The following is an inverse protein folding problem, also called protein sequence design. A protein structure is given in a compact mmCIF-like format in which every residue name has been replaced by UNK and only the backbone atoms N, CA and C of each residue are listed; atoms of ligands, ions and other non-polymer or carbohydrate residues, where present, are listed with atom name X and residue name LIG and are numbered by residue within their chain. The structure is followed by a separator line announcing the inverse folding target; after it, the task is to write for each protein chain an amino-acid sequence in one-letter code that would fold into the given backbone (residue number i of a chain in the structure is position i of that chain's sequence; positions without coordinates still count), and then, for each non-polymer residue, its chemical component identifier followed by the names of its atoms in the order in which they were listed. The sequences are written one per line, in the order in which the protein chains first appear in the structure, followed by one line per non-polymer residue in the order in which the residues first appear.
data_IF_006252257286
#
_entry.id   IF_006252257286
#
_cell.length_a   1.000
_cell.length_b   1.000
_cell.length_c   1.000
_cell.angle_alpha   90.00
_cell.angle_beta   90.00
_cell.angle_gamma   90.00
#
_symmetry.space_group_name_H-M   'P 1'
#
loop_
_entity.id
_entity.type
_entity.pdbx_description
1 polymer ?
#
# COMPACT_ATOMS: atom_id res chain seq x y z
N UNK A 1 -15.83 15.58 3.05
CA UNK A 1 -16.00 16.64 2.03
C UNK A 1 -15.87 15.72 0.88
N UNK A 2 -16.59 15.09 0.17
CA UNK A 2 -16.87 13.82 -0.41
C UNK A 2 -16.61 13.58 -1.66
N UNK A 3 -15.63 12.67 -1.79
CA UNK A 3 -15.39 11.58 -3.16
C UNK A 3 -16.56 10.54 -3.73
N UNK A 4 -17.41 11.47 -4.47
CA UNK A 4 -18.74 10.83 -5.10
C UNK A 4 -18.47 10.78 -6.34
N UNK A 5 -18.41 10.26 -6.91
CA UNK A 5 -18.09 9.92 -8.53
C UNK A 5 -18.32 11.39 -9.11
N UNK A 6 -19.27 11.93 -8.82
CA UNK A 6 -19.84 13.24 -9.05
C UNK A 6 -18.76 14.09 -9.12
N UNK A 7 -17.97 14.09 -7.80
CA UNK A 7 -16.54 15.22 -7.89
C UNK A 7 -15.79 14.99 -8.67
N UNK A 8 -15.37 13.97 -8.78
CA UNK A 8 -14.67 13.23 -10.47
C UNK A 8 -15.05 13.70 -11.63
N UNK A 9 -16.27 13.65 -12.08
CA UNK A 9 -16.88 14.15 -13.12
C UNK A 9 -16.63 15.46 -13.20
N UNK A 10 -17.18 16.26 -12.29
CA UNK A 10 -17.28 17.23 -12.49
C UNK A 10 -16.16 18.22 -12.10
N UNK A 11 -15.16 18.07 -11.67
CA UNK A 11 -13.63 18.90 -11.43
C UNK A 11 -12.47 18.48 -12.72
N UNK A 12 -13.06 18.09 -13.44
CA UNK A 12 -12.57 16.92 -14.84
C UNK A 12 -13.38 17.21 -15.90
N UNK A 13 -13.77 18.33 -16.85
CA UNK A 13 -13.99 18.29 -18.12
C UNK A 13 -13.31 17.51 -18.62
N UNK A 14 -14.24 15.66 -18.64
CA UNK A 14 -13.61 15.02 -19.17
C UNK A 14 -13.86 14.88 -20.80
N UNK A 15 -12.32 15.24 -21.37
CA UNK A 15 -12.33 15.47 -22.47
C UNK A 15 -11.80 13.46 -22.71
N UNK A 16 -12.75 12.76 -23.80
CA UNK A 16 -12.74 11.72 -24.37
C UNK A 16 -11.23 10.56 -24.95
N UNK A 17 -10.19 11.51 -24.46
CA UNK A 17 -8.85 10.82 -23.49
C UNK A 17 -9.31 9.84 -22.62
N UNK A 18 -9.57 10.07 -21.65
CA UNK A 18 -9.13 9.10 -20.38
C UNK A 18 -10.09 7.86 -20.73
N UNK A 19 -11.60 8.23 -21.70
CA UNK A 19 -12.62 6.67 -21.93
C UNK A 19 -11.91 5.60 -22.70
N UNK A 20 -11.25 5.98 -23.19
CA UNK A 20 -10.80 4.57 -24.41
C UNK A 20 -9.09 4.17 -24.18
N UNK A 21 -8.90 4.60 -22.99
CA UNK A 21 -7.25 3.84 -23.16
C UNK A 21 -6.51 4.07 -22.56
N UNK A 22 -6.51 4.77 -21.22
CA UNK A 22 -6.08 5.05 -20.26
C UNK A 22 -5.83 4.10 -18.90
N UNK A 23 -4.43 3.76 -18.33
CA UNK A 23 -4.68 3.24 -17.10
C UNK A 23 -4.73 3.74 -15.98
N UNK A 24 -5.94 3.66 -15.18
CA UNK A 24 -6.01 4.64 -13.91
C UNK A 24 -6.30 3.85 -12.49
N UNK A 25 -5.56 4.06 -12.01
CA UNK A 25 -5.85 3.41 -10.62
C UNK A 25 -6.82 4.71 -9.54
N UNK A 26 -7.72 3.99 -9.07
CA UNK A 26 -8.98 5.26 -8.24
C UNK A 26 -8.86 5.41 -6.96
N UNK A 27 -7.89 4.55 -6.24
CA UNK A 27 -7.22 4.57 -4.66
C UNK A 27 -8.57 4.65 -4.02
N UNK A 28 -9.12 3.66 -4.11
CA UNK A 28 -10.56 4.34 -3.38
C UNK A 28 -10.04 3.12 -2.15
N UNK A 29 -10.18 3.39 -0.67
CA UNK A 29 -9.67 3.08 0.47
C UNK A 29 -10.80 3.11 1.53
N UNK A 30 -11.88 2.78 1.50
CA UNK A 30 -13.03 3.05 2.46
C UNK A 30 -12.23 2.30 4.12
N UNK A 31 -11.86 1.62 4.10
CA UNK A 31 -10.74 0.92 5.55
C UNK A 31 -9.97 1.89 6.28
N UNK A 32 -9.03 2.61 5.05
CA UNK A 32 -7.82 3.69 5.61
C UNK A 32 -9.02 4.86 6.05
N UNK A 33 -9.62 5.43 4.82
CA UNK A 33 -10.64 6.14 5.44
C UNK A 33 -11.21 6.08 7.02
N UNK A 34 -11.73 4.97 7.40
CA UNK A 34 -12.45 4.79 8.89
C UNK A 34 -11.13 4.81 10.00
N UNK A 35 -9.87 4.13 9.05
CA UNK A 35 -8.71 4.20 10.27
C UNK A 35 -8.29 5.82 10.85
N UNK A 36 -8.18 6.81 9.99
CA UNK A 36 -7.81 8.30 9.87
C UNK A 36 -8.40 8.52 10.31
N UNK A 37 -10.13 8.58 9.89
CA UNK A 37 -11.63 9.68 10.35
C UNK A 37 -12.13 8.90 11.55
N UNK A 38 -12.44 8.05 11.45
CA UNK A 38 -13.22 6.83 12.64
C UNK A 38 -14.52 6.93 12.04
N UNK A 39 -14.68 6.98 10.90
CA UNK A 39 -15.71 7.46 10.50
C UNK A 39 -16.09 6.41 9.60
N UNK A 40 -17.26 5.11 9.61
CA UNK A 40 -17.63 4.42 8.50
C UNK A 40 -18.21 5.08 7.57
N UNK A 41 -17.95 5.57 6.07
CA UNK A 41 -18.71 6.29 5.04
C UNK A 41 -19.02 5.12 3.85
N UNK A 42 -18.71 3.92 3.86
CA UNK A 42 -18.63 2.69 2.51
C UNK A 42 -19.30 1.72 3.29
N UNK A 43 -20.31 0.94 2.77
CA UNK A 43 -20.79 -0.38 3.18
C UNK A 43 -20.52 -1.11 1.69
N UNK A 44 -21.12 -2.50 2.10
CA UNK A 44 -20.95 -3.25 1.02
C UNK A 44 -21.97 -3.09 -0.60
N UNK A 45 -22.98 -2.28 -0.06
CA UNK A 45 -23.72 -1.58 -1.26
C UNK A 45 -23.20 -0.62 -1.53
N UNK A 46 -22.79 0.48 -1.26
CA UNK A 46 -21.59 1.07 -1.79
C UNK A 46 -20.87 1.21 -2.46
N UNK A 47 -19.79 0.17 -1.93
CA UNK A 47 -18.63 -0.57 -2.64
C UNK A 47 -19.01 -1.50 -3.88
N UNK A 48 -20.25 -1.84 -4.01
CA UNK A 48 -20.72 -2.37 -5.07
C UNK A 48 -21.31 -1.80 -6.46
N UNK A 49 -21.74 -0.57 -6.19
CA UNK A 49 -22.05 0.57 -6.76
C UNK A 49 -20.88 1.39 -7.20
N UNK A 50 -19.82 1.29 -6.48
CA UNK A 50 -18.48 2.26 -6.95
C UNK A 50 -17.68 1.38 -7.80
N UNK A 51 -17.26 0.21 -7.61
CA UNK A 51 -17.14 -0.86 -8.20
C UNK A 51 -17.66 -0.66 -9.63
N UNK A 52 -18.62 -1.72 -10.10
CA UNK A 52 -19.34 -0.91 -10.81
C UNK A 52 -19.24 -0.13 -11.99
N UNK A 53 -19.45 0.71 -11.41
CA UNK A 53 -19.34 2.57 -11.84
C UNK A 53 -18.53 2.50 -12.54
N UNK A 54 -17.24 2.45 -11.72
CA UNK A 54 -15.65 2.58 -11.96
C UNK A 54 -15.37 1.22 -13.33
N UNK A 55 -15.98 0.61 -13.41
CA UNK A 55 -15.92 -0.61 -14.52
C UNK A 55 -16.54 0.02 -15.87
N UNK A 56 -17.54 0.49 -16.00
CA UNK A 56 -18.38 0.77 -16.80
C UNK A 56 -18.08 1.63 -17.51
N UNK A 57 -17.23 2.60 -16.58
CA UNK A 57 -17.18 4.37 -17.34
C UNK A 57 -15.45 4.36 -17.51
N UNK A 58 -14.94 3.83 -16.92
CA UNK A 58 -12.78 3.66 -17.23
C UNK A 58 -12.45 2.27 -17.42
N UNK A 59 -11.45 2.41 -18.16
CA UNK A 59 -10.37 1.23 -18.14
C UNK A 59 -9.58 1.47 -17.17
N UNK A 60 -10.46 1.22 -15.62
CA UNK A 60 -9.72 1.10 -14.29
C UNK A 60 -8.89 -0.33 -14.10
N UNK A 61 -7.50 -0.13 -13.83
CA UNK A 61 -6.48 -1.28 -13.77
C UNK A 61 -7.19 -1.40 -12.31
N UNK A 62 -6.93 -0.37 -11.30
CA UNK A 62 -6.92 -1.01 -10.22
C UNK A 62 -8.16 0.35 -9.09
N UNK A 63 -9.02 -0.42 -8.55
CA UNK A 63 -10.37 0.86 -8.30
C UNK A 63 -10.12 0.56 -6.56
N UNK A 64 -9.89 -0.24 -5.56
CA UNK A 64 -8.98 -0.11 -4.25
C UNK A 64 -8.13 -0.14 -4.20
N UNK A 65 -7.93 0.36 -2.96
CA UNK A 65 -6.31 0.59 -2.68
C UNK A 65 -6.78 0.25 -1.01
N UNK A 66 -5.62 -0.64 -0.49
CA UNK A 66 -5.15 -0.82 1.00
C UNK A 66 -4.26 -0.26 1.21
N UNK A 67 -4.06 0.77 2.08
CA UNK A 67 -3.03 1.71 2.18
C UNK A 67 -2.61 1.52 3.57
N UNK A 68 -1.21 0.67 3.75
CA UNK A 68 -0.58 0.41 4.89
C UNK A 68 0.13 1.66 5.46
N UNK A 69 -0.03 2.50 4.34
CA UNK A 69 1.20 3.56 5.13
C UNK A 69 0.59 4.33 6.69
N UNK A 70 -1.02 3.99 6.34
CA UNK A 70 -1.92 4.34 7.67
C UNK A 70 -1.03 3.64 8.69
N UNK A 71 -0.99 2.30 9.01
CA UNK A 71 -0.57 1.91 10.06
C UNK A 71 0.81 2.19 10.72
N UNK A 72 1.48 2.04 9.56
CA UNK A 72 3.08 3.01 9.46
C UNK A 72 3.29 4.24 9.83
N UNK A 73 2.35 5.02 9.60
CA UNK A 73 2.51 6.40 9.77
C UNK A 73 2.02 6.51 11.50
N UNK A 74 1.15 5.61 11.68
CA UNK A 74 1.16 5.83 12.95
C UNK A 74 1.86 5.06 14.02
N UNK A 75 2.61 4.94 14.05
CA UNK A 75 4.25 3.80 14.46
C UNK A 75 4.39 2.47 14.48
N UNK A 76 3.28 1.83 13.81
CA UNK A 76 3.30 0.50 13.70
C UNK A 76 4.80 -0.32 13.44
N UNK A 77 4.88 -1.55 13.87
CA UNK A 77 6.02 -2.59 13.10
C UNK A 77 5.89 -3.17 11.75
N UNK A 78 6.80 -3.39 11.04
CA UNK A 78 6.74 -3.88 9.58
C UNK A 78 5.53 -5.22 10.05
N UNK A 79 5.62 -5.64 10.64
CA UNK A 79 4.30 -6.78 11.17
C UNK A 79 3.07 -6.44 11.04
N UNK A 80 2.52 -5.67 11.78
CA UNK A 80 1.57 -4.67 11.68
C UNK A 80 1.18 -3.83 10.81
N UNK A 81 1.97 -3.88 9.94
CA UNK A 81 1.74 -2.89 8.86
C UNK A 81 1.07 -4.05 7.38
N UNK A 82 2.02 -5.23 7.79
CA UNK A 82 1.49 -6.25 7.01
C UNK A 82 0.20 -6.71 7.21
N UNK A 83 -0.20 -6.95 8.77
CA UNK A 83 -1.24 -7.65 8.78
C UNK A 83 -2.41 -6.57 8.95
N UNK A 84 -2.35 -5.35 8.88
CA UNK A 84 -3.18 -4.23 8.67
C UNK A 84 -3.99 -4.28 7.36
N UNK A 85 -2.98 -4.55 6.06
CA UNK A 85 -2.63 -4.73 5.04
C UNK A 85 -3.79 -5.97 4.12
N UNK A 86 -3.07 -7.02 4.93
CA UNK A 86 -4.00 -8.42 4.39
C UNK A 86 -5.05 -8.04 5.46
N UNK A 87 -5.64 -7.90 6.51
CA UNK A 87 -6.85 -7.73 7.08
C UNK A 87 -8.05 -6.93 6.09
N UNK A 88 -7.56 -5.98 5.45
CA UNK A 88 -8.27 -4.99 5.40
C UNK A 88 -8.48 -5.60 3.57
N UNK A 89 -7.62 -6.36 3.29
CA UNK A 89 -7.54 -6.81 1.93
C UNK A 89 -8.73 -7.87 1.81
N UNK A 90 -8.66 -8.64 2.52
CA UNK A 90 -9.43 -9.43 2.83
C UNK A 90 -11.12 -9.01 3.23
N UNK A 91 -11.21 -8.29 4.21
CA UNK A 91 -12.42 -7.20 4.15
C UNK A 91 -13.09 -6.84 2.79
N UNK A 92 -11.70 -6.14 1.59
CA UNK A 92 -12.64 -5.97 0.48
C UNK A 92 -12.87 -6.85 0.19
N UNK A 93 -12.58 -8.15 -0.02
CA UNK A 93 -13.03 -9.34 -1.05
C UNK A 93 -14.27 -10.12 -0.22
N UNK A 94 -14.19 -9.79 0.79
CA UNK A 94 -15.55 -10.58 1.22
C UNK A 94 -16.85 -9.41 1.36
N UNK A 95 -16.43 -8.30 0.99
CA UNK A 95 -17.27 -7.24 0.09
C UNK A 95 -17.33 -7.59 -1.07
N UNK A 96 -16.52 -7.81 -1.90
CA UNK A 96 -16.81 -7.87 -2.95
C UNK A 96 -17.46 -9.58 -3.55
N UNK A 97 -17.66 -10.31 -2.49
CA UNK A 97 -18.51 -11.89 -2.67
C UNK A 97 -19.68 -11.54 -2.42
N UNK A 98 -19.92 -10.65 -1.22
CA UNK A 98 -21.26 -10.38 -0.39
C UNK A 98 -21.83 -9.49 -1.55
N UNK A 99 -21.39 -8.32 -2.59
CA UNK A 99 -21.46 -7.67 -3.73
C UNK A 99 -21.76 -8.56 -5.27
N UNK A 100 -21.77 -9.79 -4.95
CA UNK A 100 -21.76 -10.74 -6.29
C UNK A 100 -20.22 -10.22 -7.17
N UNK A 101 -19.24 -10.19 -6.91
CA UNK A 101 -18.46 -9.87 -7.77
C UNK A 101 -17.63 -11.09 -7.86
N UNK A 102 -17.07 -11.56 -9.16
CA UNK A 102 -16.19 -12.58 -9.33
C UNK A 102 -14.78 -12.04 -8.42
N UNK A 103 -14.24 -13.06 -7.41
CA UNK A 103 -13.13 -12.89 -6.68
C UNK A 103 -11.87 -12.62 -7.52
N UNK A 104 -11.83 -13.77 -8.33
CA UNK A 104 -10.55 -13.65 -9.38
C UNK A 104 -10.68 -12.15 -10.26
N UNK A 105 -11.49 -11.73 -10.29
CA UNK A 105 -11.25 -10.06 -10.70
C UNK A 105 -11.29 -9.17 -9.65
N UNK A 106 -12.05 -9.45 -8.72
CA UNK A 106 -11.92 -8.52 -7.61
C UNK A 106 -10.42 -8.40 -7.13
N UNK A 107 -9.90 -9.11 -6.46
CA UNK A 107 -8.11 -9.53 -6.15
C UNK A 107 -7.44 -8.49 -7.24
N UNK A 108 -7.75 -8.88 -8.23
CA UNK A 108 -6.88 -8.06 -9.75
C UNK A 108 -7.14 -6.43 -9.49
N UNK A 109 -8.23 -5.99 -9.01
CA UNK A 109 -8.81 -4.41 -8.57
C UNK A 109 -8.31 -4.21 -7.31
N UNK A 110 -7.67 -4.84 -6.63
CA UNK A 110 -6.71 -4.17 -5.45
C UNK A 110 -5.13 -3.64 -5.87
N UNK A 111 -4.86 -2.48 -5.58
CA UNK A 111 -3.70 -2.05 -5.44
C UNK A 111 -2.94 -2.04 -3.89
N UNK A 112 -2.22 -2.60 -3.64
CA UNK A 112 -1.57 -2.72 -2.26
C UNK A 112 -0.93 -1.80 -1.66
N UNK A 113 -0.74 -0.36 -1.07
CA UNK A 113 0.50 0.35 -0.86
C UNK A 113 1.02 0.34 0.47
N UNK A 114 2.46 0.38 0.56
CA UNK A 114 3.38 -0.04 1.60
C UNK A 114 4.11 1.22 1.48
N UNK A 115 4.80 1.41 2.82
CA UNK A 115 5.57 2.27 3.34
C UNK A 115 7.41 1.44 3.02
N UNK A 116 8.22 2.87 2.31
CA UNK A 116 9.75 2.04 2.80
C UNK A 116 10.70 3.26 3.41
N UNK A 117 11.47 2.34 3.71
CA UNK A 117 12.50 3.07 4.75
C UNK A 117 13.55 3.39 4.70
N UNK A 118 14.64 4.08 5.36
CA UNK A 118 16.03 3.65 5.00
C UNK A 118 16.35 2.26 5.61
N UNK A 119 15.68 1.66 6.31
CA UNK A 119 16.15 0.05 7.06
C UNK A 119 16.41 -0.58 5.65
N UNK A 120 16.96 -0.84 5.09
CA UNK A 120 17.29 -1.05 3.54
C UNK A 120 16.62 -2.90 3.60
N UNK A 121 17.36 -4.10 4.04
CA UNK A 121 17.23 -4.93 4.30
C UNK A 121 15.74 -5.45 4.83
N UNK A 122 15.26 -4.82 5.98
CA UNK A 122 13.85 -5.13 6.19
C UNK A 122 12.74 -4.62 4.97
N UNK A 123 13.34 -3.35 4.48
CA UNK A 123 12.00 -3.20 3.29
C UNK A 123 12.28 -4.10 2.28
N UNK A 124 13.42 -5.15 2.04
CA UNK A 124 13.60 -5.80 1.03
C UNK A 124 12.41 -7.20 1.11
N UNK A 125 12.91 -7.26 2.76
CA UNK A 125 12.16 -8.72 3.18
C UNK A 125 10.60 -8.42 3.61
N UNK A 126 10.47 -6.91 3.59
CA UNK A 126 8.97 -6.31 3.76
C UNK A 126 8.29 -6.68 3.37
N UNK A 127 8.54 -6.40 1.55
CA UNK A 127 8.23 -6.62 -0.06
C UNK A 127 7.84 -7.71 -0.20
N UNK A 128 8.96 -8.46 0.07
CA UNK A 128 8.77 -10.24 -0.20
C UNK A 128 8.05 -10.72 0.38
N UNK A 129 7.95 -10.66 1.85
CA UNK A 129 6.63 -11.07 2.85
C UNK A 129 5.37 -10.78 2.43
N UNK A 130 5.11 -9.36 2.25
CA UNK A 130 3.60 -8.93 1.20
C UNK A 130 3.12 -10.22 0.28
N UNK A 131 4.33 -10.29 -0.53
CA UNK A 131 3.75 -11.29 -2.06
C UNK A 131 3.26 -12.85 -1.43
N UNK A 132 4.32 -12.88 -0.39
CA UNK A 132 3.89 -14.22 0.25
C UNK A 132 2.63 -14.51 1.41
N UNK A 133 1.93 -13.41 1.50
CA UNK A 133 0.69 -12.92 2.70
C UNK A 133 -0.01 -13.22 1.52
N UNK A 134 -0.06 -12.28 0.69
CA UNK A 134 -0.84 -12.25 -0.53
C UNK A 134 -1.07 -13.47 -1.30
N UNK A 135 -0.46 -14.25 -1.90
CA UNK A 135 -0.59 -15.48 -2.06
C UNK A 135 -1.14 -16.84 -1.27
N UNK A 136 -1.11 -16.66 0.09
CA UNK A 136 -1.69 -17.56 0.88
C UNK A 136 -2.85 -16.78 1.39
N UNK A 137 -3.20 -15.76 1.33
CA UNK A 137 -4.58 -15.22 1.95
C UNK A 137 -5.57 -15.50 -0.06
N UNK A 138 -5.03 -15.35 -0.83
CA UNK A 138 -5.81 -16.18 -1.91
C UNK A 138 -6.12 -17.57 -1.91
N UNK A 139 -5.05 -18.51 -1.38
CA UNK A 139 -5.16 -19.72 -1.05
C UNK A 139 -6.19 -20.52 -0.65
N UNK A 140 -6.11 -19.35 0.38
CA UNK A 140 -7.54 -19.43 2.06
C UNK A 140 -8.45 -19.32 1.26
N UNK A 141 -8.68 -18.59 0.47
CA UNK A 141 -10.44 -18.15 -0.22
C UNK A 141 -10.59 -18.63 -1.82
N UNK A 142 -9.19 -19.93 -2.23
CA UNK A 142 -9.61 -20.78 -3.51
C UNK A 142 -9.85 -19.65 -4.77
N UNK A 143 -9.24 -18.47 -4.53
CA UNK A 143 -8.92 -17.60 -5.67
C UNK A 143 -7.84 -17.96 -6.74
N UNK A 144 -8.12 -17.75 -7.57
CA UNK A 144 -7.00 -18.18 -8.61
C UNK A 144 -5.54 -17.23 -8.39
N UNK A 145 -4.20 -17.77 -8.07
CA UNK A 145 -3.03 -17.31 -7.89
C UNK A 145 -2.82 -15.65 -8.90
N UNK A 146 -2.91 -14.54 -8.73
CA UNK A 146 -2.16 -13.21 -9.36
C UNK A 146 -1.64 -12.37 -8.61
N UNK A 147 -0.50 -11.70 -9.36
CA UNK A 147 0.23 -11.03 -8.46
C UNK A 147 0.16 -10.19 -7.81
N UNK A 148 0.56 -9.84 -6.48
CA UNK A 148 0.32 -8.36 -5.74
C UNK A 148 0.09 -7.39 -6.25
N UNK A 149 -0.06 -6.31 -6.94
CA UNK A 149 0.10 -4.88 -7.42
C UNK A 149 0.54 -4.04 -6.18
N UNK A 150 1.45 -4.26 -6.25
CA UNK A 150 2.57 -2.94 -4.68
C UNK A 150 2.85 -1.85 -5.11
N UNK A 151 2.24 -0.77 -4.84
CA UNK A 151 2.71 0.45 -4.67
C UNK A 151 3.25 0.81 -3.61
N UNK A 152 4.47 0.76 -3.47
CA UNK A 152 5.45 1.47 -2.16
C UNK A 152 5.60 2.83 -2.40
N UNK A 153 5.71 3.70 -1.52
CA UNK A 153 6.05 5.23 -1.38
C UNK A 153 6.99 5.22 -0.19
N UNK A 154 8.14 5.81 -0.23
CA UNK A 154 8.99 6.72 0.86
C UNK A 154 8.43 6.85 1.78
N UNK A 155 8.04 6.30 3.09
CA UNK A 155 8.01 6.94 4.51
C UNK A 155 8.04 8.12 4.85
N UNK A 156 7.21 8.88 4.81
CA UNK A 156 7.01 10.23 5.85
C UNK A 156 7.98 10.54 7.15
N UNK A 157 7.90 9.17 7.85
CA UNK A 157 8.60 8.99 9.01
C UNK A 157 9.96 9.52 9.19
N UNK A 158 10.44 9.06 8.21
CA UNK A 158 11.99 8.89 7.76
C UNK A 158 12.40 10.72 7.25
N UNK A 159 11.35 11.61 6.94
CA UNK A 159 11.79 12.77 6.58
C UNK A 159 12.36 14.03 7.68
N UNK A 160 13.51 14.50 7.57
CA UNK A 160 13.80 15.79 8.90
C UNK A 160 13.22 17.23 8.17
N UNK A 161 13.02 17.86 9.03
CA UNK A 161 13.05 19.55 8.89
C UNK A 161 13.91 20.06 8.95
N UNK A 162 14.74 19.54 9.81
CA UNK A 162 16.33 20.37 10.00
C UNK A 162 17.35 19.32 8.72
N UNK A 163 17.94 19.85 8.09
CA UNK A 163 18.78 19.33 6.93
C UNK A 163 18.16 18.70 5.99
N UNK A 164 17.63 19.24 5.66
CA UNK A 164 16.42 18.50 4.39
C UNK A 164 17.38 17.72 3.28
N UNK A 165 18.86 18.30 3.34
CA UNK A 165 19.28 17.53 2.23
C UNK A 165 19.76 16.01 2.10
N UNK A 166 19.40 15.63 3.57
CA UNK A 166 20.26 14.09 4.22
C UNK A 166 18.75 13.64 3.64
N UNK A 167 17.25 14.09 3.33
CA UNK A 167 16.52 13.08 3.07
C UNK A 167 16.68 12.44 1.54
N UNK A 168 17.27 13.59 0.92
CA UNK A 168 17.65 12.62 -0.42
C UNK A 168 18.44 11.53 -0.10
N UNK A 169 19.30 11.05 0.68
CA UNK A 169 20.12 9.91 1.11
C UNK A 169 18.99 8.64 1.44
N UNK A 170 17.92 9.21 2.83
CA UNK A 170 17.11 8.65 2.93
C UNK A 170 16.28 8.20 1.85
N UNK A 171 15.36 8.86 1.06
CA UNK A 171 14.77 8.45 -0.18
C UNK A 171 15.62 7.63 -1.31
N UNK A 172 16.71 7.79 -1.49
CA UNK A 172 17.56 6.71 -2.42
C UNK A 172 17.44 5.43 -1.82
N UNK A 173 18.19 5.44 -0.82
CA UNK A 173 18.05 3.55 -0.18
C UNK A 173 16.60 3.39 0.00
N UNK A 174 15.71 3.94 0.08
CA UNK A 174 14.07 3.45 0.36
C UNK A 174 13.97 2.99 -0.92
N UNK A 175 14.29 4.43 -1.94
CA UNK A 175 14.01 3.83 -3.34
C UNK A 175 14.77 2.39 -4.11
N UNK A 176 15.55 2.36 -3.89
CA UNK A 176 16.40 1.23 -3.93
C UNK A 176 15.92 -0.03 -3.50
N UNK A 177 16.03 0.06 -2.45
CA UNK A 177 14.54 -1.10 -1.77
C UNK A 177 13.89 -1.57 -1.90
N UNK A 178 13.15 -0.61 -2.32
CA UNK A 178 11.66 -0.65 -2.77
C UNK A 178 12.03 -2.13 -3.75
N UNK A 179 12.96 -1.21 -4.74
CA UNK A 179 13.03 -1.68 -6.30
C UNK A 179 13.75 -3.09 -6.19
N UNK A 180 14.33 -3.58 -5.58
CA UNK A 180 14.90 -4.62 -5.13
C UNK A 180 13.58 -5.70 -4.58
N UNK A 181 12.61 -5.14 -3.75
CA UNK A 181 11.70 -6.31 -2.90
C UNK A 181 10.67 -6.54 -4.28
N UNK A 182 10.98 -5.65 -5.19
CA UNK A 182 9.71 -6.01 -6.59
C UNK A 182 8.59 -5.09 -6.52
N UNK A 183 8.62 -3.74 -5.95
CA UNK A 183 7.51 -2.87 -5.95
C UNK A 183 6.76 -2.88 -7.54
N UNK A 184 5.77 -2.73 -7.62
CA UNK A 184 5.32 -2.89 -9.34
C UNK A 184 5.38 -0.59 -9.58
N UNK A 185 4.94 -0.33 -8.45
CA UNK A 185 4.96 1.37 -8.43
C UNK A 185 5.70 1.69 -7.56
N UNK A 186 6.25 3.06 -7.93
CA UNK A 186 7.19 3.64 -6.30
C UNK A 186 6.88 5.14 -6.87
N UNK A 187 6.37 5.46 -5.43
CA UNK A 187 6.61 7.11 -5.27
C UNK A 187 7.30 7.79 -4.14
N UNK A 188 8.19 8.83 -4.11
CA UNK A 188 9.03 9.33 -3.61
C UNK A 188 8.69 10.47 -3.38
N UNK A 189 8.99 10.71 -1.45
CA UNK A 189 7.98 11.86 -0.94
C UNK A 189 9.49 12.84 -1.29
N UNK A 190 9.34 13.93 -1.68
CA UNK A 190 10.03 15.15 -1.83
C UNK A 190 11.29 15.48 -0.52
N UNK A 191 12.12 15.94 -0.67
CA UNK A 191 12.65 16.53 0.50
C UNK A 191 12.39 17.17 1.01
N UNK A 192 11.37 17.98 0.91
CA UNK A 192 10.95 19.67 1.98
C UNK A 192 9.52 18.68 2.16
N UNK A 193 9.06 17.79 1.88
CA UNK A 193 7.54 16.86 2.46
C UNK A 193 7.56 17.45 3.76
N UNK A 194 8.43 17.60 4.66
CA UNK A 194 8.26 17.95 6.21
C UNK A 194 7.90 19.40 6.42
N UNK A 195 8.60 19.93 5.61
CA UNK A 195 8.50 21.91 5.66
C UNK A 195 7.28 22.03 5.10
N UNK A 196 7.02 21.58 4.00
CA UNK A 196 6.06 22.14 3.42
C UNK A 196 5.28 21.53 1.49
N UNK A 197 5.04 22.48 0.81
CA UNK A 197 4.84 22.02 -0.42
C UNK A 197 6.10 22.22 -1.66
N UNK A 198 6.37 20.85 -1.96
CA UNK A 198 7.56 21.06 -2.32
C UNK A 198 8.02 21.59 -4.04
N UNK A 199 8.80 22.28 -4.06
CA UNK A 199 8.86 23.21 -5.07
C UNK A 199 9.10 22.26 -6.21
N UNK A 200 9.37 22.66 -7.26
CA UNK A 200 9.54 21.98 -8.57
C UNK A 200 11.16 21.31 -8.50
N UNK A 201 12.17 21.68 -8.12
CA UNK A 201 13.44 21.28 -7.93
C UNK A 201 13.25 20.26 -7.01
N UNK A 202 12.85 20.35 -5.69
CA UNK A 202 12.26 18.85 -4.76
C UNK A 202 11.75 17.74 -5.83
N UNK A 203 10.64 17.88 -5.93
CA UNK A 203 10.51 16.94 -7.23
C UNK A 203 11.01 16.42 -8.22
N UNK A 204 11.62 17.12 -8.70
CA UNK A 204 12.86 17.03 -9.71
C UNK A 204 13.56 15.74 -9.29
N UNK A 205 14.16 15.67 -8.21
CA UNK A 205 15.48 15.31 -7.49
C UNK A 205 14.60 13.81 -6.85
N UNK A 206 13.57 14.01 -6.44
CA UNK A 206 12.80 12.76 -6.72
C UNK A 206 12.68 11.75 -7.70
N UNK A 207 11.96 11.96 -8.67
CA UNK A 207 12.14 12.06 -9.81
C UNK A 207 13.27 11.13 -10.23
N UNK A 208 14.35 11.48 -10.46
CA UNK A 208 15.84 11.48 -11.20
C UNK A 208 16.17 10.59 -9.95
N UNK A 209 16.07 10.47 -8.89
CA UNK A 209 16.25 9.26 -7.94
C UNK A 209 16.34 8.11 -8.41
N UNK A 210 14.96 7.81 -8.94
CA UNK A 210 14.46 6.51 -9.90
C UNK A 210 14.97 6.47 -11.41
N UNK A 211 15.29 7.38 -11.62
CA UNK A 211 16.03 7.68 -13.17
C UNK A 211 17.21 7.31 -13.22
N UNK A 212 18.29 7.35 -12.34
CA UNK A 212 19.75 7.09 -11.90
C UNK A 212 19.35 5.69 -11.70
N UNK A 213 18.69 5.40 -10.71
CA UNK A 213 18.93 3.52 -10.03
C UNK A 213 19.04 2.93 -11.74
N UNK A 214 17.16 3.45 -12.18
CA UNK A 214 17.36 2.26 -13.21
C UNK A 214 18.06 2.35 -14.36
N UNK A 215 18.44 3.30 -14.90
CA UNK A 215 19.72 3.93 -15.98
C UNK A 215 21.15 3.84 -15.83
N UNK A 216 21.42 4.26 -14.59
CA UNK A 216 22.70 4.16 -14.41
C UNK A 216 23.58 3.35 -13.33
N UNK A 217 22.55 2.59 -12.61
CA UNK A 217 22.79 1.40 -11.32
C UNK A 217 21.86 0.29 -11.87
N UNK A 218 21.62 -0.11 -13.13
CA UNK A 218 20.93 -1.13 -13.62
C UNK A 218 20.32 -2.06 -12.69
N UNK A 219 19.36 -1.11 -11.94
CA UNK A 219 19.03 -2.29 -10.59
C UNK A 219 17.91 -3.25 -11.14
N UNK A 220 17.22 -2.82 -12.28
CA UNK A 220 16.12 -3.26 -13.18
C UNK A 220 16.69 -4.48 -14.07
N UNK A 221 17.90 -4.37 -13.95
CA UNK A 221 18.72 -6.00 -14.88
C UNK A 221 18.65 -7.05 -14.70
N UNK A 222 18.27 -7.51 -13.26
CA UNK A 222 18.20 -8.71 -12.53
C UNK A 222 17.13 -8.81 -11.46
N UNK A 223 16.46 -10.02 -11.96
CA UNK A 223 15.03 -9.84 -11.17
C UNK A 223 15.60 -10.42 -9.59
N UNK A 224 14.72 -10.32 -9.05
CA UNK A 224 15.22 -10.37 -7.54
C UNK A 224 16.66 -10.93 -7.40
N UNK A 225 17.66 -9.94 -7.28
CA UNK A 225 19.17 -10.28 -7.04
C UNK A 225 19.20 -10.38 -5.43
N UNK A 226 18.00 -10.42 -4.51
CA UNK A 226 18.22 -10.70 -3.08
C UNK A 226 18.08 -12.37 -2.82
N UNK A 227 17.09 -12.82 -4.34
CA UNK A 227 17.05 -13.84 -3.98
C UNK A 227 18.36 -15.01 -3.56
N UNK A 228 18.41 -15.68 -2.33
CA UNK A 228 19.16 -16.42 -2.02
C UNK A 228 20.28 -15.94 -1.16
N UNK A 229 20.10 -14.54 -0.36
CA UNK A 229 21.20 -13.97 0.78
C UNK A 229 19.99 -14.58 2.11
N UNK A 230 21.09 -15.46 2.57
CA UNK A 230 20.28 -16.10 3.75
C UNK A 230 19.41 -15.32 4.64
N UNK A 231 20.68 -13.95 5.30
CA UNK A 231 19.87 -12.68 5.75
C UNK A 231 18.93 -12.21 5.21
N UNK A 232 18.31 -12.05 4.35
CA UNK A 232 16.86 -11.36 4.03
C UNK A 232 15.98 -12.35 3.66
N UNK A 233 16.29 -13.90 3.40
CA UNK A 233 15.43 -15.14 3.42
C UNK A 233 14.98 -15.08 4.73
N UNK A 234 15.99 -15.18 5.68
CA UNK A 234 15.79 -15.30 7.08
C UNK A 234 15.05 -14.07 7.85
N UNK A 235 14.92 -13.27 7.46
CA UNK A 235 13.85 -11.37 7.95
C UNK A 235 12.88 -11.46 7.21
N UNK A 236 12.70 -12.28 6.01
CA UNK A 236 11.39 -12.36 5.35
C UNK A 236 10.61 -13.39 5.88
N UNK A 237 10.67 -14.87 5.83
CA UNK A 237 10.23 -15.57 6.99
C UNK A 237 9.96 -15.21 8.23
N UNK A 238 10.60 -14.53 9.19
CA UNK A 238 10.43 -13.66 10.32
C UNK A 238 9.26 -12.96 10.01
N UNK A 239 9.08 -12.01 9.32
CA UNK A 239 8.02 -11.26 9.06
C UNK A 239 7.03 -11.37 8.80
N UNK A 240 6.80 -12.02 7.47
CA UNK A 240 5.74 -13.53 7.18
C UNK A 240 4.84 -14.08 8.53
N UNK A 241 5.55 -14.81 9.10
CA UNK A 241 5.26 -15.34 10.14
C UNK A 241 4.14 -14.40 11.43
N UNK A 242 5.49 -13.35 11.55
CA UNK A 242 4.92 -12.64 12.67
C UNK A 242 3.27 -11.68 12.01
N UNK A 243 3.48 -11.40 10.81
CA UNK A 243 2.58 -10.77 10.59
C UNK A 243 1.52 -11.78 10.43
N UNK A 244 1.30 -12.46 9.52
CA UNK A 244 0.21 -13.87 9.69
C UNK A 244 -0.47 -14.16 10.75
N UNK A 245 0.21 -14.32 12.38
CA UNK A 245 -0.38 -14.10 13.41
C UNK A 245 -0.87 -12.79 13.58
N UNK A 246 -0.84 -11.80 13.43
CA UNK A 246 -1.41 -10.59 13.69
C UNK A 246 -2.56 -10.79 12.82
N UNK A 247 -2.43 -10.82 11.71
CA UNK A 247 -3.16 -11.06 10.83
C UNK A 247 -4.84 -12.03 11.51
N UNK A 248 -4.47 -13.10 11.98
CA UNK A 248 -4.98 -13.91 12.67
C UNK A 248 -5.65 -13.66 14.18
N UNK A 249 -5.58 -12.83 14.54
CA UNK A 249 -5.57 -11.94 16.18
C UNK A 249 -6.74 -11.35 15.68
N UNK A 250 -6.43 -10.08 14.31
CA UNK A 250 -7.53 -9.35 13.70
C UNK A 250 -8.91 -10.28 13.45
N UNK A 251 -8.24 -11.20 12.80
CA UNK A 251 -9.80 -11.81 12.19
C UNK A 251 -10.42 -12.52 13.41
N UNK A 252 -9.81 -13.23 14.74
CA UNK A 252 -10.28 -13.51 15.95
C UNK A 252 -11.35 -12.42 16.31
N UNK A 253 -11.04 -11.14 16.07
CA UNK A 253 -11.60 -10.42 16.92
C UNK A 253 -12.09 -9.64 16.14
N UNK A 254 -13.15 -10.44 15.30
CA UNK A 254 -14.26 -10.20 13.94
C UNK A 254 -13.41 -9.13 13.14
N UNK A 255 -12.52 -8.99 13.20
CA UNK A 255 -11.87 -8.72 11.61
C UNK A 255 -11.59 -7.39 11.76
N UNK A 256 -10.96 -6.65 10.60
CA UNK A 256 -10.29 -5.30 11.14
C UNK A 256 -11.17 -3.62 11.01
N UNK A 257 -12.52 -3.93 10.97
CA UNK A 257 -13.56 -2.83 10.99
C UNK A 257 -13.87 -2.77 12.60
N UNK A 258 -14.15 -4.48 12.99
CA UNK A 258 -14.08 -3.89 14.61
C UNK A 258 -13.34 -3.49 15.33
N UNK A 259 -11.86 -4.10 14.85
CA UNK A 259 -10.92 -3.85 15.25
C UNK A 259 -10.40 -2.15 15.43
N UNK A 260 -10.86 -1.59 14.56
CA UNK A 260 -10.70 0.01 14.24
C UNK A 260 -11.72 0.34 15.09
N UNK A 261 -12.86 0.30 14.94
CA UNK A 261 -13.63 0.42 15.62
C UNK A 261 -13.85 0.89 17.50
N UNK A 262 -13.45 -0.24 17.75
CA UNK A 262 -13.00 -0.60 19.18
C UNK A 262 -11.51 0.23 19.83
N UNK A 263 -11.07 0.63 18.94
CA UNK A 263 -9.26 0.91 19.01
C UNK A 263 -8.17 -0.27 19.45
N UNK A 264 -8.38 -1.24 18.98
CA UNK A 264 -7.36 -2.54 19.55
C UNK A 264 -6.10 -2.17 18.74
N UNK A 265 -6.39 -1.84 17.34
CA UNK A 265 -5.51 -1.64 16.55
C UNK A 265 -4.60 -0.21 16.88
N UNK A 266 -4.81 0.69 17.34
CA UNK A 266 -4.43 1.73 17.86
C UNK A 266 -3.68 1.61 19.19
N UNK A 267 -4.28 0.45 20.10
CA UNK A 267 -3.47 0.15 20.96
C UNK A 267 -2.76 -0.71 21.31
N UNK A 268 -2.98 -1.50 20.07
CA UNK A 268 -1.55 -2.05 19.94
C UNK A 268 -0.06 -1.47 18.68
N UNK A 269 -0.82 -0.70 18.54
CA UNK A 269 0.37 0.43 17.64
C UNK A 269 0.93 1.29 18.66
N UNK A 270 0.19 1.55 19.65
CA UNK A 270 0.52 2.76 20.70
C UNK A 270 1.72 1.89 21.49
N UNK A 271 0.86 0.49 22.25
CA UNK A 271 2.24 0.12 22.55
C UNK A 271 3.42 -0.52 22.14
N UNK A 272 3.43 -0.59 21.05
CA UNK A 272 4.68 -0.51 19.84
C UNK A 272 5.85 0.57 20.25
N UNK A 273 5.01 1.54 19.88
CA UNK A 273 5.87 3.08 20.07
C UNK A 273 6.35 3.39 21.52
N UNK A 274 5.39 3.00 22.64
CA UNK A 274 5.89 3.19 23.84
C UNK A 274 7.54 2.68 23.88
N UNK A 275 7.97 1.27 22.81
CA UNK A 275 8.64 0.13 23.26
C UNK A 275 10.44 0.71 22.78
N UNK A 276 9.54 1.97 21.82
CA UNK A 276 10.76 2.45 20.85
C UNK A 276 11.48 3.52 21.52
#
# INVERSE_FOLDING_TARGET
DEFSAETVEEHYQFNDYFSKGAKLSLGIDPIGKLAISGIQTTDEVQLKSLIQNALDQFNATHILRVDGRIAHNAGASEAQELSFIISSALTYLKWADEANIDLNIAAQKIEICVSTTQNQFITIAKIRALRQLWAELLDGLSIKQSEAYIFAETSFRIITKRDPWVNILRATVACFSAGLGGANQIAIQPLSSAIGLAPSFDRRIARHIQTILIEESHLANVNDPSNGSAYIETLTTEITQKSWVAFQEIEKSNGIIECLINGTIQAQIAQTTAQR
#
